data_IF_830447763099
#
_entry.id   IF_830447763099
#
_cell.length_a   1.000
_cell.length_b   1.000
_cell.length_c   1.000
_cell.angle_alpha   90.00
_cell.angle_beta   90.00
_cell.angle_gamma   90.00
#
_symmetry.space_group_name_H-M   'P 1'
#
loop_
_entity.id
_entity.type
_entity.pdbx_description
1 polymer ?
#
# COMPACT_ATOMS: atom_id res chain seq x y z
N UNK A 1 1.78 -37.03 -25.71
CA UNK A 1 2.45 -35.93 -26.93
C UNK A 1 1.48 -34.78 -26.81
N UNK A 2 1.10 -34.04 -25.69
CA UNK A 2 0.16 -32.90 -25.95
C UNK A 2 1.25 -31.67 -26.43
N UNK A 3 0.59 -30.80 -27.47
CA UNK A 3 1.38 -29.91 -27.77
C UNK A 3 1.05 -28.80 -27.22
N UNK A 4 2.23 -27.96 -26.23
CA UNK A 4 1.78 -26.70 -25.57
C UNK A 4 1.51 -25.62 -26.36
N UNK A 5 0.79 -24.91 -26.12
CA UNK A 5 0.20 -24.07 -27.34
C UNK A 5 1.07 -22.78 -27.04
N UNK A 6 1.64 -21.79 -27.95
CA UNK A 6 2.44 -20.46 -27.96
C UNK A 6 1.87 -19.36 -26.91
N UNK A 7 0.75 -19.25 -26.94
CA UNK A 7 0.66 -18.16 -26.10
C UNK A 7 0.58 -17.62 -24.48
N UNK A 8 0.27 -18.81 -23.85
CA UNK A 8 0.82 -18.31 -22.55
C UNK A 8 1.81 -17.72 -22.49
N UNK A 9 3.22 -18.36 -22.77
CA UNK A 9 4.55 -17.86 -22.80
C UNK A 9 4.76 -15.97 -23.27
N UNK A 10 3.91 -15.71 -23.39
CA UNK A 10 3.72 -14.08 -24.33
C UNK A 10 3.26 -13.14 -22.53
N UNK A 11 2.53 -14.02 -22.30
CA UNK A 11 0.95 -12.75 -21.38
C UNK A 11 2.10 -13.09 -19.48
N UNK A 12 3.00 -13.76 -19.52
CA UNK A 12 3.55 -13.73 -18.49
C UNK A 12 4.76 -12.07 -18.81
N UNK A 13 5.79 -12.03 -20.08
CA UNK A 13 6.36 -10.72 -20.05
C UNK A 13 5.85 -10.10 -20.17
N UNK A 14 4.27 -9.67 -20.66
CA UNK A 14 3.69 -8.38 -20.60
C UNK A 14 3.46 -7.74 -19.80
N UNK A 15 3.05 -8.28 -18.51
CA UNK A 15 2.89 -7.82 -17.13
C UNK A 15 4.49 -6.86 -16.52
N UNK A 16 5.21 -7.36 -16.90
CA UNK A 16 6.66 -6.75 -15.94
C UNK A 16 6.83 -5.62 -17.12
N UNK A 17 6.48 -6.08 -18.41
CA UNK A 17 7.52 -5.17 -19.78
C UNK A 17 6.57 -4.13 -19.61
N UNK A 18 5.00 -4.24 -18.98
CA UNK A 18 4.59 -3.29 -19.54
C UNK A 18 4.49 -2.02 -18.49
N UNK A 19 5.11 -2.55 -17.13
CA UNK A 19 5.34 -1.36 -16.17
C UNK A 19 6.89 -0.80 -16.86
N UNK A 20 7.46 -1.56 -17.30
CA UNK A 20 8.84 -1.33 -17.85
C UNK A 20 8.83 0.26 -18.89
N UNK A 21 7.55 -0.25 -19.89
CA UNK A 21 7.15 0.52 -21.26
C UNK A 21 6.96 1.94 -20.44
N UNK A 22 5.95 2.21 -19.82
CA UNK A 22 5.09 3.14 -19.32
C UNK A 22 6.36 4.06 -18.46
N UNK A 23 7.17 3.71 -18.42
CA UNK A 23 8.23 4.39 -17.39
C UNK A 23 9.51 5.28 -18.98
N UNK A 24 9.31 4.54 -19.86
CA UNK A 24 10.14 4.90 -21.06
C UNK A 24 9.48 5.55 -22.55
N UNK A 25 8.28 5.97 -22.11
CA UNK A 25 7.87 6.62 -23.62
C UNK A 25 7.07 8.27 -23.40
N UNK A 26 7.45 8.84 -22.11
CA UNK A 26 6.96 10.58 -22.07
C UNK A 26 7.64 10.78 -20.94
N UNK A 27 8.66 11.94 -22.06
CA UNK A 27 9.41 13.00 -21.97
C UNK A 27 8.77 13.70 -20.61
N UNK A 28 9.39 14.19 -19.87
CA UNK A 28 8.76 15.07 -19.08
C UNK A 28 7.85 16.09 -19.21
N UNK A 29 6.40 15.97 -19.23
CA UNK A 29 5.59 17.09 -19.84
C UNK A 29 5.62 17.59 -18.59
N UNK A 30 5.63 19.15 -18.64
CA UNK A 30 5.00 19.83 -17.40
C UNK A 30 3.91 20.06 -16.36
N UNK A 31 3.73 19.42 -15.31
CA UNK A 31 2.64 19.18 -14.84
C UNK A 31 1.92 19.53 -14.72
N UNK A 32 0.57 19.82 -15.90
CA UNK A 32 -0.63 20.60 -16.06
C UNK A 32 -0.81 20.87 -14.22
N UNK A 33 -1.12 22.76 -14.50
CA UNK A 33 -1.03 23.25 -13.56
C UNK A 33 -2.52 22.65 -13.15
N UNK A 34 -2.69 21.99 -12.04
CA UNK A 34 -3.84 21.44 -10.76
C UNK A 34 -5.25 22.00 -11.45
N UNK A 35 -5.78 21.55 -11.75
CA UNK A 35 -7.28 22.33 -11.52
C UNK A 35 -7.36 23.18 -10.46
N UNK A 36 -7.58 24.35 -10.73
CA UNK A 36 -8.34 25.29 -9.15
C UNK A 36 -9.08 24.50 -8.26
N UNK A 37 -8.82 24.21 -7.13
CA UNK A 37 -9.28 23.55 -6.15
C UNK A 37 -10.47 24.74 -5.50
N UNK A 38 -11.69 23.47 -5.80
CA UNK A 38 -12.97 23.98 -5.18
C UNK A 38 -13.02 23.59 -3.73
N UNK A 39 -12.68 24.43 -3.05
CA UNK A 39 -12.90 24.20 -1.57
C UNK A 39 -14.33 23.35 -0.71
N UNK A 40 -15.07 23.07 -1.93
CA UNK A 40 -16.68 23.04 -1.41
C UNK A 40 -17.45 23.89 -0.68
N UNK A 41 -18.52 23.39 0.15
CA UNK A 41 -18.86 24.03 0.75
C UNK A 41 -18.63 24.24 2.03
N UNK A 42 -18.43 24.82 2.62
CA UNK A 42 -17.44 25.66 4.04
C UNK A 42 -18.25 24.60 5.21
N UNK A 43 -19.26 24.22 5.04
CA UNK A 43 -20.22 23.67 5.91
C UNK A 43 -21.25 22.83 4.99
N UNK A 44 -21.57 21.43 5.68
CA UNK A 44 -22.64 20.52 4.81
C UNK A 44 -23.16 19.68 5.74
N UNK A 45 -24.46 19.02 5.53
CA UNK A 45 -25.24 18.18 6.74
C UNK A 45 -25.11 16.71 5.57
N UNK A 46 -24.84 15.71 6.12
CA UNK A 46 -25.14 14.44 5.67
C UNK A 46 -26.34 13.66 6.25
N UNK A 47 -27.31 13.61 5.73
CA UNK A 47 -28.90 13.35 6.36
C UNK A 47 -28.91 11.83 6.07
N UNK A 48 -29.55 11.40 7.08
CA UNK A 48 -30.39 10.28 7.15
C UNK A 48 -29.50 8.72 6.71
N UNK A 49 -28.16 8.78 6.85
CA UNK A 49 -27.19 7.42 6.36
C UNK A 49 -27.39 6.81 7.05
N UNK A 50 -27.04 5.53 6.98
CA UNK A 50 -26.42 4.75 7.76
C UNK A 50 -25.14 4.99 8.03
N UNK A 51 -24.40 4.72 9.38
CA UNK A 51 -22.90 5.20 9.10
C UNK A 51 -22.20 4.46 10.36
N UNK A 52 -21.20 4.33 9.86
CA UNK A 52 -20.18 3.51 10.73
C UNK A 52 -18.76 4.77 10.63
N UNK A 53 -18.76 4.66 12.29
CA UNK A 53 -17.89 6.02 12.80
C UNK A 53 -16.32 5.41 13.00
N UNK A 54 -15.84 3.92 12.88
CA UNK A 54 -14.78 3.34 13.10
C UNK A 54 -15.01 2.65 14.06
N UNK A 55 -15.86 2.98 15.53
CA UNK A 55 -16.13 1.69 16.33
C UNK A 55 -17.84 1.33 16.52
N UNK A 56 -18.61 2.26 16.43
CA UNK A 56 -19.83 1.63 16.54
C UNK A 56 -20.74 1.57 14.39
N UNK A 57 -21.56 0.90 14.58
CA UNK A 57 -22.95 1.47 13.12
C UNK A 57 -23.81 2.00 13.93
N UNK A 58 -24.30 3.54 12.98
CA UNK A 58 -25.48 3.78 13.82
C UNK A 58 -26.48 3.61 12.68
N UNK A 59 -28.01 3.05 12.74
CA UNK A 59 -28.62 2.66 11.82
C UNK A 59 -28.89 3.50 10.80
N UNK A 60 -29.23 5.00 11.65
CA UNK A 60 -29.37 5.93 10.95
C UNK A 60 -29.08 7.40 11.51
N UNK A 61 -28.26 8.14 10.93
CA UNK A 61 -27.60 9.48 11.63
C UNK A 61 -27.56 10.59 10.56
N UNK A 62 -27.67 11.90 11.35
CA UNK A 62 -26.72 13.02 10.48
C UNK A 62 -25.31 13.33 10.53
N UNK A 63 -25.05 13.45 10.05
CA UNK A 63 -23.12 14.18 9.84
C UNK A 63 -23.29 15.37 9.63
N UNK A 64 -22.74 16.23 10.64
CA UNK A 64 -22.53 17.71 10.21
C UNK A 64 -20.61 17.54 10.24
N UNK A 65 -20.82 18.78 8.74
CA UNK A 65 -19.40 18.99 8.45
C UNK A 65 -18.81 20.37 8.51
N UNK A 66 -18.02 20.33 9.03
CA UNK A 66 -17.46 22.26 8.97
C UNK A 66 -15.94 22.32 8.75
N UNK A 67 -15.48 23.02 7.63
CA UNK A 67 -14.24 23.19 7.49
C UNK A 67 -13.48 22.41 7.25
N UNK A 68 -13.68 20.89 6.63
CA UNK A 68 -13.09 20.10 6.31
C UNK A 68 -13.26 18.60 7.38
N UNK A 69 -14.24 18.67 8.47
CA UNK A 69 -13.86 18.31 9.54
C UNK A 69 -15.41 17.62 10.08
N UNK A 70 -15.26 16.75 10.40
CA UNK A 70 -17.04 15.65 11.50
C UNK A 70 -16.75 16.92 12.38
N UNK A 71 -17.90 17.59 12.80
CA UNK A 71 -18.36 18.52 13.92
C UNK A 71 -19.51 17.68 14.71
N UNK A 72 -20.34 16.85 14.09
CA UNK A 72 -20.88 16.23 15.03
C UNK A 72 -21.42 15.12 14.26
N UNK A 73 -22.08 13.83 14.65
CA UNK A 73 -22.58 12.99 14.16
C UNK A 73 -23.56 12.65 15.77
N UNK A 74 -25.00 12.21 15.49
CA UNK A 74 -26.08 12.06 16.35
C UNK A 74 -27.48 11.66 15.28
N UNK A 75 -28.51 10.86 15.83
CA UNK A 75 -29.94 10.40 14.81
C UNK A 75 -30.34 11.58 14.44
N UNK A 76 -30.47 12.94 14.70
CA UNK A 76 -31.21 14.16 13.73
C UNK A 76 -30.22 15.43 14.87
N UNK A 77 -29.75 16.27 13.27
CA UNK A 77 -29.19 17.69 13.74
C UNK A 77 -29.68 18.40 13.03
N UNK A 78 -30.02 19.78 13.49
CA UNK A 78 -30.47 21.00 12.42
C UNK A 78 -29.45 21.12 11.45
N UNK A 79 -30.06 21.47 10.01
CA UNK A 79 -29.64 21.99 8.93
C UNK A 79 -29.13 23.51 9.19
N UNK A 80 -28.25 23.41 9.35
CA UNK A 80 -27.48 25.06 9.95
C UNK A 80 -26.81 25.34 8.65
N UNK A 81 -27.54 25.12 7.18
CA UNK A 81 -27.18 26.04 6.59
C UNK A 81 -28.15 25.54 4.90
N UNK A 82 -27.69 25.64 3.84
CA UNK A 82 -28.23 25.63 2.75
C UNK A 82 -28.00 23.92 2.29
N UNK A 83 -26.35 23.55 2.57
CA UNK A 83 -26.22 22.51 1.63
C UNK A 83 -26.51 20.90 2.44
N UNK A 84 -27.22 20.32 2.09
CA UNK A 84 -27.57 19.53 2.66
C UNK A 84 -27.67 18.39 1.54
N UNK A 85 -27.05 16.81 2.20
CA UNK A 85 -26.57 15.52 1.21
C UNK A 85 -27.81 14.74 1.62
N UNK A 86 -28.46 14.91 1.17
CA UNK A 86 -29.95 13.57 1.26
C UNK A 86 -29.17 12.36 0.74
N UNK A 87 -28.91 11.13 2.23
CA UNK A 87 -28.53 9.86 2.00
C UNK A 87 -29.13 8.54 2.91
N UNK A 88 -30.21 8.82 2.60
CA UNK A 88 -31.35 7.66 2.94
C UNK A 88 -31.01 6.67 2.17
N UNK A 89 -31.29 5.56 2.81
CA UNK A 89 -30.97 4.05 2.31
C UNK A 89 -29.34 4.24 1.55
N UNK A 90 -27.99 5.34 2.16
CA UNK A 90 -27.22 4.91 1.94
C UNK A 90 -26.43 4.44 2.90
N UNK A 91 -24.89 4.04 3.06
CA UNK A 91 -23.67 3.84 4.13
C UNK A 91 -22.37 5.25 3.82
N UNK A 92 -22.29 5.56 5.18
CA UNK A 92 -21.48 6.39 5.05
C UNK A 92 -20.45 5.77 6.09
N UNK A 93 -19.25 5.36 5.37
CA UNK A 93 -18.18 4.83 6.13
C UNK A 93 -17.08 6.00 6.24
N UNK A 94 -15.94 5.12 7.03
CA UNK A 94 -14.45 5.94 6.73
C UNK A 94 -13.83 5.92 5.22
N UNK A 95 -13.17 6.45 5.32
CA UNK A 95 -12.46 6.06 3.97
C UNK A 95 -11.57 5.11 4.23
N UNK A 96 -11.41 4.07 2.37
CA UNK A 96 -10.93 3.14 2.49
C UNK A 96 -9.26 3.70 2.66
N UNK A 97 -8.23 2.64 3.40
CA UNK A 97 -7.05 2.69 2.99
C UNK A 97 -6.42 1.45 2.23
N UNK A 98 -5.95 1.95 1.51
CA UNK A 98 -4.99 0.92 0.42
C UNK A 98 -3.62 0.67 1.20
N UNK A 99 -3.41 -0.98 1.54
CA UNK A 99 -2.03 -0.65 2.92
C UNK A 99 -1.03 -1.39 1.63
N UNK A 100 -1.06 -1.59 0.33
CA UNK A 100 -0.01 -1.64 -0.29
C UNK A 100 -0.07 -1.54 -1.61
N UNK A 101 0.48 -0.39 -2.24
CA UNK A 101 0.25 0.22 -3.55
C UNK A 101 2.18 1.22 -3.47
N UNK A 102 2.00 0.79 -5.26
CA UNK A 102 3.03 1.93 -5.71
C UNK A 102 2.79 3.48 -5.75
N UNK A 103 3.00 3.81 -5.41
CA UNK A 103 2.25 5.55 -5.65
C UNK A 103 2.47 6.54 -6.73
N UNK A 104 2.86 5.81 -7.95
CA UNK A 104 3.36 6.70 -8.71
C UNK A 104 2.34 7.54 -9.77
N UNK A 105 2.91 8.61 -10.55
CA UNK A 105 2.06 9.44 -11.05
C UNK A 105 0.52 9.29 -10.45
N UNK A 106 -0.58 9.62 -11.33
CA UNK A 106 -1.86 10.04 -10.76
C UNK A 106 -2.72 8.88 -10.05
N UNK A 107 -1.59 7.96 -9.17
CA UNK A 107 -2.10 7.15 -8.42
C UNK A 107 -3.07 7.28 -7.24
N UNK A 108 -2.52 7.98 -6.46
CA UNK A 108 -3.22 8.77 -5.19
C UNK A 108 -4.48 9.44 -5.94
N UNK A 109 -4.06 10.16 -6.53
CA UNK A 109 -5.76 10.88 -7.77
C UNK A 109 -7.10 9.66 -7.75
N UNK A 110 -6.11 8.72 -8.63
CA UNK A 110 -7.30 7.31 -8.82
C UNK A 110 -7.49 6.57 -7.75
N UNK A 111 -6.50 6.45 -6.83
CA UNK A 111 -7.29 5.56 -5.64
C UNK A 111 -8.54 6.85 -4.46
N UNK A 112 -8.20 7.79 -4.67
CA UNK A 112 -9.37 8.74 -4.10
C UNK A 112 -10.42 8.65 -4.82
N UNK A 113 -10.75 8.48 -6.43
CA UNK A 113 -12.10 7.81 -6.88
C UNK A 113 -12.44 6.86 -6.50
N UNK A 114 -12.29 6.30 -6.26
CA UNK A 114 -12.79 4.35 -5.99
C UNK A 114 -12.68 4.73 -4.12
N UNK A 115 -12.39 6.01 -3.27
CA UNK A 115 -13.20 6.30 -2.16
C UNK A 115 -11.71 5.66 -1.15
N UNK A 116 -10.84 5.36 -1.53
CA UNK A 116 -9.39 5.11 -1.17
C UNK A 116 -8.89 6.44 -0.86
N UNK A 117 -8.82 6.50 0.78
CA UNK A 117 -8.35 8.04 1.46
C UNK A 117 -7.15 8.09 2.09
N UNK A 118 -6.50 6.62 1.78
CA UNK A 118 -5.04 6.88 2.74
C UNK A 118 -4.09 5.55 1.14
N UNK A 119 -3.12 5.87 1.43
CA UNK A 119 -2.29 4.91 0.85
C UNK A 119 -0.97 4.63 0.92
N UNK A 120 -0.61 3.65 2.00
CA UNK A 120 1.24 3.09 2.21
C UNK A 120 1.49 2.56 1.07
N UNK A 121 2.29 3.97 0.48
CA UNK A 121 3.65 3.00 -0.79
C UNK A 121 4.32 2.12 -0.36
N UNK A 122 4.70 1.00 -0.52
CA UNK A 122 5.49 -0.09 -0.18
C UNK A 122 6.98 0.01 -1.16
N UNK A 123 7.17 0.96 -1.68
CA UNK A 123 8.42 1.16 -2.58
C UNK A 123 8.31 1.90 -3.56
N UNK A 124 8.73 3.45 -3.38
CA UNK A 124 8.50 4.18 -4.40
C UNK A 124 9.67 5.71 -3.89
N UNK A 125 9.72 7.02 -5.31
CA UNK A 125 10.83 7.94 -5.31
C UNK A 125 10.45 8.08 -3.77
N UNK A 126 11.37 8.84 -3.44
CA UNK A 126 11.82 9.15 -1.42
C UNK A 126 11.18 10.65 -1.31
N UNK A 127 11.37 11.35 -2.95
CA UNK A 127 10.91 12.93 -3.49
C UNK A 127 9.86 13.03 -2.95
N UNK A 128 8.37 12.11 -2.93
CA UNK A 128 6.87 12.12 -2.55
C UNK A 128 6.77 11.94 -1.23
N UNK A 129 7.82 11.39 -0.67
CA UNK A 129 7.40 11.46 1.37
C UNK A 129 8.03 12.92 1.54
N UNK A 130 8.95 13.80 0.95
CA UNK A 130 9.40 15.16 1.99
C UNK A 130 7.90 16.18 2.32
N UNK A 131 6.96 15.80 1.24
CA UNK A 131 5.95 16.74 1.33
C UNK A 131 4.72 16.01 2.01
N UNK A 132 5.09 14.78 2.17
CA UNK A 132 3.39 13.72 2.39
C UNK A 132 2.77 14.10 3.72
N UNK A 133 4.07 14.49 4.71
CA UNK A 133 3.37 14.29 6.08
C UNK A 133 2.92 15.91 6.03
N UNK A 134 3.41 16.75 5.53
CA UNK A 134 3.07 18.41 5.80
C UNK A 134 1.19 18.19 4.69
N UNK A 135 1.09 17.21 3.67
CA UNK A 135 -0.09 17.29 3.04
C UNK A 135 -1.08 16.87 3.74
N UNK A 136 -0.78 15.78 4.35
CA UNK A 136 -1.78 14.85 5.52
C UNK A 136 -1.90 15.82 7.25
N UNK A 137 -1.70 17.03 7.08
CA UNK A 137 -1.97 17.74 8.23
C UNK A 137 -2.51 18.91 7.96
N UNK A 138 -2.61 18.73 5.81
CA UNK A 138 -3.56 20.05 5.80
C UNK A 138 -4.66 19.72 5.20
N UNK A 139 -5.78 20.57 5.23
CA UNK A 139 -7.64 20.41 5.07
C UNK A 139 -7.29 21.00 3.43
N UNK A 140 -6.27 21.75 3.11
CA UNK A 140 -6.32 22.31 1.57
C UNK A 140 -6.13 21.59 0.78
N UNK A 141 -5.63 20.18 1.14
CA UNK A 141 -4.82 19.12 -0.36
C UNK A 141 -6.12 17.61 -0.12
N UNK A 142 -7.14 18.07 -0.87
CA UNK A 142 -8.28 17.14 -1.01
C UNK A 142 -8.69 16.38 -2.08
N UNK A 143 -7.38 16.79 -3.15
CA UNK A 143 -7.40 15.95 -4.53
C UNK A 143 -7.22 15.36 -4.71
N UNK A 144 -6.46 14.21 -3.69
CA UNK A 144 -5.37 12.73 -4.10
C UNK A 144 -5.61 12.17 -2.67
N UNK A 145 -5.13 10.92 -1.94
CA UNK A 145 -5.16 10.06 -0.85
C UNK A 145 -3.98 10.64 -0.42
N UNK A 146 -4.09 10.43 0.95
CA UNK A 146 -3.11 10.90 1.99
C UNK A 146 -2.04 9.54 1.62
N UNK A 147 -1.05 9.87 1.48
CA UNK A 147 0.91 9.02 1.54
C UNK A 147 1.67 8.90 2.56
N UNK A 148 1.51 7.49 2.92
CA UNK A 148 2.60 7.25 3.59
C UNK A 148 3.20 6.34 3.24
N UNK A 149 4.60 5.94 3.73
CA UNK A 149 5.72 5.40 2.84
C UNK A 149 6.87 5.11 3.22
N UNK A 150 7.54 3.96 2.70
CA UNK A 150 8.62 3.19 2.82
C UNK A 150 9.74 3.66 2.11
N UNK A 151 9.47 4.71 1.47
CA UNK A 151 10.20 5.19 -0.14
C UNK A 151 11.33 4.08 -0.49
N UNK A 152 12.61 3.92 -0.47
CA UNK A 152 13.28 2.66 -0.68
C UNK A 152 13.20 1.67 -0.18
N UNK A 153 13.55 0.63 -0.72
CA UNK A 153 13.42 -0.85 0.78
C UNK A 153 14.51 -1.15 0.88
N UNK A 154 14.42 -2.17 1.48
CA UNK A 154 16.04 -2.54 2.11
C UNK A 154 15.99 -3.89 1.60
N UNK A 155 17.10 -3.89 0.81
CA UNK A 155 17.46 -5.89 -0.44
C UNK A 155 18.58 -5.28 -0.54
N UNK A 156 19.44 -7.06 -0.75
CA UNK A 156 20.78 -7.17 -1.15
C UNK A 156 21.01 -6.67 -2.63
N UNK A 157 22.14 -6.56 -3.01
CA UNK A 157 22.58 -6.42 -4.48
C UNK A 157 21.95 -7.29 -5.48
N UNK A 158 21.50 -7.05 -6.13
CA UNK A 158 20.84 -7.26 -6.92
C UNK A 158 19.35 -8.57 -6.82
N UNK A 159 18.69 -8.12 -5.78
CA UNK A 159 18.36 -8.48 -5.06
C UNK A 159 16.39 -7.72 -5.67
N UNK A 160 15.36 -8.48 -5.07
CA UNK A 160 13.98 -7.53 -5.76
C UNK A 160 14.04 -6.59 -5.35
N UNK A 161 13.55 -5.62 -5.86
CA UNK A 161 13.57 -3.91 -6.13
C UNK A 161 14.17 -3.61 -7.14
N UNK A 162 15.83 -4.15 -7.07
CA UNK A 162 16.81 -3.57 -7.70
C UNK A 162 16.57 -3.26 -9.74
N UNK A 163 15.24 -4.75 -10.19
CA UNK A 163 15.34 -4.79 -11.89
C UNK A 163 14.20 -3.90 -12.17
N UNK A 164 14.16 -3.20 -11.34
CA UNK A 164 13.07 -1.88 -11.63
C UNK A 164 13.69 -0.55 -13.00
N UNK A 165 15.00 -0.80 -12.71
CA UNK A 165 15.43 0.30 -13.07
C UNK A 165 15.93 1.53 -12.68
N UNK A 166 15.49 1.65 -11.38
CA UNK A 166 15.74 3.18 -10.25
C UNK A 166 16.88 2.25 -9.25
N UNK A 167 18.11 3.52 -9.24
CA UNK A 167 18.81 3.47 -8.03
C UNK A 167 18.56 3.12 -6.88
N UNK A 168 18.65 1.61 -6.35
CA UNK A 168 18.26 1.11 -5.03
C UNK A 168 19.58 1.10 -4.34
N UNK A 169 19.91 2.02 -3.08
CA UNK A 169 20.94 1.56 -2.01
C UNK A 169 20.57 0.13 -1.20
N UNK A 170 21.66 -0.52 -1.74
CA UNK A 170 21.43 -1.84 -0.95
C UNK A 170 21.99 -2.04 0.81
N UNK A 171 21.62 -3.30 1.56
CA UNK A 171 22.11 -3.69 2.57
C UNK A 171 23.49 -4.65 2.55
N UNK A 172 24.69 -3.66 2.29
CA UNK A 172 25.58 -5.21 1.98
C UNK A 172 26.27 -5.52 2.96
N UNK A 173 25.93 -5.12 4.72
CA UNK A 173 26.51 -5.99 5.58
C UNK A 173 25.36 -5.14 6.80
N UNK A 174 25.40 -6.30 7.90
CA UNK A 174 24.80 -5.50 8.75
C UNK A 174 25.03 -4.53 9.71
N UNK A 175 26.09 -4.34 9.55
CA UNK A 175 27.24 -2.95 9.73
C UNK A 175 26.40 -1.88 9.67
N UNK A 176 26.00 -1.48 8.04
CA UNK A 176 25.40 -0.69 7.75
C UNK A 176 24.12 -0.76 7.45
N UNK A 177 23.38 -1.53 8.14
CA UNK A 177 21.64 -1.33 8.37
C UNK A 177 21.64 0.09 9.19
N UNK A 178 22.15 0.13 10.29
CA UNK A 178 21.93 1.05 11.13
C UNK A 178 21.94 2.48 9.90
N UNK A 179 22.77 3.33 9.34
CA UNK A 179 23.20 3.85 8.59
C UNK A 179 22.08 4.13 7.62
N UNK A 180 21.84 2.95 6.98
CA UNK A 180 20.79 2.75 5.71
C UNK A 180 19.23 3.23 6.28
N UNK A 181 19.17 2.30 7.50
CA UNK A 181 18.20 3.05 8.32
C UNK A 181 17.74 4.58 8.27
N UNK A 182 18.66 5.19 8.99
CA UNK A 182 18.76 6.57 9.27
C UNK A 182 18.62 7.60 8.16
N UNK A 183 19.30 7.09 6.92
CA UNK A 183 18.65 7.62 5.44
C UNK A 183 17.56 7.60 5.03
N UNK A 184 17.14 7.05 4.89
CA UNK A 184 15.81 6.48 4.68
C UNK A 184 14.38 7.15 5.57
N UNK A 185 15.05 7.14 7.48
CA UNK A 185 14.24 8.13 8.07
C UNK A 185 14.36 9.36 7.71
N UNK A 186 15.56 9.85 7.45
CA UNK A 186 15.91 11.31 6.91
C UNK A 186 15.04 11.63 5.71
N UNK A 187 14.86 10.78 4.49
CA UNK A 187 14.31 11.07 3.00
C UNK A 187 12.49 11.03 3.70
N UNK A 188 12.45 10.93 4.69
CA UNK A 188 10.24 11.05 5.69
C UNK A 188 9.74 9.89 5.42
N UNK A 189 10.55 8.59 5.38
CA UNK A 189 10.07 7.22 5.29
C UNK A 189 9.44 7.24 6.76
N UNK A 190 8.02 6.74 6.49
CA UNK A 190 7.24 6.12 7.69
C UNK A 190 7.41 5.02 8.37
N UNK A 191 7.71 4.26 7.77
CA UNK A 191 8.18 2.62 8.03
C UNK A 191 9.18 2.20 7.16
N UNK A 192 10.11 0.84 7.57
CA UNK A 192 10.75 0.31 7.14
C UNK A 192 10.00 -0.63 6.07
N UNK A 193 10.85 -0.96 4.51
CA UNK A 193 10.10 -2.36 3.90
C UNK A 193 11.68 -2.78 3.96
N UNK A 194 11.27 -4.38 4.29
CA UNK A 194 12.60 -4.99 4.00
C UNK A 194 12.46 -6.28 2.58
N UNK A 195 13.42 -6.86 2.30
CA UNK A 195 12.57 -7.66 1.20
C UNK A 195 13.52 -9.30 2.04
N UNK A 196 12.70 -9.66 2.20
CA UNK A 196 13.16 -11.38 2.02
C UNK A 196 12.66 -12.44 0.97
N UNK A 197 12.84 -12.07 -0.16
CA UNK A 197 12.16 -12.67 -1.60
C UNK A 197 13.30 -13.66 -2.42
N UNK A 198 13.56 -14.76 -2.63
CA UNK A 198 14.54 -15.14 -3.47
C UNK A 198 14.15 -16.16 -5.01
N UNK A 199 12.29 -15.14 -4.77
CA UNK A 199 11.63 -16.20 -6.43
C UNK A 199 11.30 -17.59 -6.12
N UNK A 200 11.82 -18.63 -4.77
CA UNK A 200 12.05 -19.69 -4.67
C UNK A 200 10.22 -20.42 -4.61
N UNK A 201 9.58 -19.42 -4.21
CA UNK A 201 8.00 -19.89 -4.58
C UNK A 201 7.76 -20.05 -5.68
N UNK A 202 7.94 -19.11 -6.46
CA UNK A 202 7.21 -18.84 -7.86
C UNK A 202 8.28 -20.14 -8.52
N UNK A 203 9.28 -20.25 -8.64
CA UNK A 203 10.23 -20.05 -9.74
C UNK A 203 11.15 -21.54 -8.97
N UNK A 204 11.43 -22.83 -9.82
CA UNK A 204 12.00 -23.93 -9.15
C UNK A 204 13.91 -23.52 -9.63
N UNK A 205 13.91 -22.88 -10.40
CA UNK A 205 15.04 -23.20 -11.11
C UNK A 205 16.45 -21.10 -11.01
N UNK A 206 15.25 -20.48 -10.92
CA UNK A 206 15.65 -19.43 -10.72
C UNK A 206 15.34 -19.09 -9.51
N UNK A 207 17.00 -18.22 -8.67
CA UNK A 207 16.99 -17.57 -7.94
C UNK A 207 17.57 -15.97 -7.63
N UNK A 208 17.22 -15.30 -6.84
CA UNK A 208 17.33 -13.93 -6.80
C UNK A 208 17.88 -13.88 -5.18
N UNK A 209 19.21 -12.53 -5.83
CA UNK A 209 19.75 -12.57 -3.88
C UNK A 209 19.18 -11.70 -3.36
N UNK A 210 19.08 -11.99 -1.66
CA UNK A 210 18.30 -11.68 -0.65
C UNK A 210 18.85 -11.10 0.53
N UNK A 211 18.15 -10.38 1.14
CA UNK A 211 19.13 -10.09 2.69
C UNK A 211 18.95 -11.64 3.25
N UNK A 212 19.96 -12.09 4.17
CA UNK A 212 20.36 -13.00 4.88
C UNK A 212 19.90 -12.66 6.32
N UNK A 213 19.66 -13.62 6.71
CA UNK A 213 19.16 -13.40 8.18
C UNK A 213 19.78 -12.35 8.69
N UNK A 214 21.20 -12.68 9.00
CA UNK A 214 21.71 -11.36 10.16
C UNK A 214 21.54 -9.55 9.63
N UNK A 215 21.60 -9.65 8.46
CA UNK A 215 21.19 -8.29 7.53
C UNK A 215 19.16 -7.96 7.62
N UNK A 216 18.66 -9.08 7.78
CA UNK A 216 17.40 -8.85 7.88
C UNK A 216 16.93 -8.62 9.55
N UNK A 217 17.58 -9.21 10.11
CA UNK A 217 17.37 -8.83 11.68
C UNK A 217 18.18 -7.22 11.62
N UNK A 218 19.34 -7.26 11.03
CA UNK A 218 19.54 -5.80 11.58
C UNK A 218 18.72 -4.55 11.30
N UNK A 219 18.16 -5.16 9.93
CA UNK A 219 17.74 -3.88 9.54
C UNK A 219 16.18 -3.57 10.38
N UNK A 220 15.82 -4.73 11.01
CA UNK A 220 14.48 -4.77 11.82
C UNK A 220 15.02 -4.08 12.83
N UNK A 221 16.00 -4.48 13.94
CA UNK A 221 16.59 -4.23 15.13
C UNK A 221 16.75 -2.27 14.89
N UNK A 222 17.52 -2.15 13.90
CA UNK A 222 17.66 -0.45 13.40
C UNK A 222 16.33 0.47 13.24
N UNK A 223 15.41 -0.20 12.45
CA UNK A 223 14.31 0.40 12.67
C UNK A 223 13.41 0.60 13.60
N UNK A 224 13.57 -0.75 14.49
CA UNK A 224 13.05 -0.10 15.91
C UNK A 224 13.41 0.79 16.79
N UNK A 225 15.08 0.79 16.78
CA UNK A 225 15.89 1.68 17.71
C UNK A 225 15.26 3.08 17.01
N UNK A 226 14.38 3.34 15.73
CA UNK A 226 14.77 4.86 15.39
C UNK A 226 13.11 4.88 15.24
N UNK A 227 12.13 3.67 16.28
CA UNK A 227 10.72 4.21 16.23
C UNK A 227 9.68 3.75 14.91
N UNK A 228 10.66 3.09 13.63
CA UNK A 228 10.09 2.47 12.64
C UNK A 228 9.59 1.00 12.84
N UNK A 229 7.99 1.10 12.46
CA UNK A 229 7.86 -0.22 11.79
C UNK A 229 8.41 -0.75 10.96
N UNK A 230 8.94 -2.24 11.06
CA UNK A 230 9.74 -2.89 9.75
C UNK A 230 8.68 -4.11 8.99
N UNK A 231 8.13 -4.06 7.92
CA UNK A 231 7.61 -4.74 7.35
C UNK A 231 8.13 -5.43 6.19
N UNK A 232 8.07 -6.70 6.33
CA UNK A 232 8.66 -7.80 5.15
C UNK A 232 8.03 -8.41 4.42
N UNK A 233 8.57 -8.30 3.32
CA UNK A 233 8.03 -8.98 1.89
C UNK A 233 8.58 -10.42 2.04
N UNK A 234 7.60 -11.49 1.82
CA UNK A 234 8.03 -12.68 1.59
C UNK A 234 7.19 -13.27 1.37
N UNK A 235 7.69 -14.55 0.47
CA UNK A 235 6.64 -15.52 -0.58
C UNK A 235 7.21 -16.82 0.48
N UNK A 236 7.83 -17.22 1.27
CA UNK A 236 7.96 -18.45 1.79
C UNK A 236 7.40 -18.45 3.06
N UNK A 237 6.84 -20.06 3.60
CA UNK A 237 6.59 -19.88 4.80
C UNK A 237 7.94 -19.83 5.71
N UNK A 238 9.39 -20.17 5.70
CA UNK A 238 10.60 -20.39 6.46
C UNK A 238 11.01 -18.66 6.77
N UNK A 239 10.90 -18.22 5.49
CA UNK A 239 11.03 -16.86 6.04
C UNK A 239 10.71 -15.98 6.30
N UNK A 240 9.15 -16.09 6.35
CA UNK A 240 7.95 -15.39 7.06
C UNK A 240 7.98 -15.78 8.70
N UNK A 241 8.38 -17.02 8.81
CA UNK A 241 8.46 -17.47 10.39
C UNK A 241 10.15 -16.63 10.59
N UNK A 242 10.85 -16.72 10.33
CA UNK A 242 12.09 -16.29 10.54
C UNK A 242 11.67 -14.64 10.35
N UNK A 243 11.54 -13.75 9.93
CA UNK A 243 11.44 -12.54 10.19
C UNK A 243 10.40 -12.21 11.57
N UNK A 244 9.32 -12.51 11.55
CA UNK A 244 8.61 -12.53 12.56
C UNK A 244 8.99 -12.96 13.81
N UNK A 245 9.89 -14.05 13.50
CA UNK A 245 10.93 -14.39 14.89
C UNK A 245 11.96 -13.47 15.40
N UNK A 246 12.51 -12.70 14.11
CA UNK A 246 13.63 -11.63 13.76
C UNK A 246 12.81 -10.10 14.50
N UNK A 247 11.31 -10.26 15.29
CA UNK A 247 10.55 -8.86 15.38
C UNK A 247 10.08 -7.75 14.32
N UNK A 248 9.85 -8.25 13.06
CA UNK A 248 8.64 -7.98 11.94
C UNK A 248 7.53 -7.37 12.48
N UNK A 249 7.18 -6.09 12.03
CA UNK A 249 6.16 -5.50 13.10
C UNK A 249 5.22 -6.15 11.95
N UNK A 250 5.25 -6.55 10.41
CA UNK A 250 4.39 -6.92 9.54
C UNK A 250 4.70 -7.70 8.47
N UNK A 251 4.25 -8.44 7.75
CA UNK A 251 4.04 -8.82 6.42
C UNK A 251 3.75 -8.47 5.45
N UNK A 252 4.25 -8.00 4.44
CA UNK A 252 3.33 -8.06 2.84
C UNK A 252 3.76 -9.33 2.40
N UNK A 253 2.25 -9.38 1.50
CA UNK A 253 2.19 -10.42 1.40
C UNK A 253 1.80 -11.83 2.21
N UNK A 254 1.65 -12.96 1.47
CA UNK A 254 1.68 -13.93 2.13
C UNK A 254 2.31 -15.43 1.64
N UNK A 255 2.84 -16.09 2.90
CA UNK A 255 3.58 -17.43 1.94
C UNK A 255 2.82 -18.31 0.93
N UNK A 256 3.41 -18.82 0.04
CA UNK A 256 2.60 -19.17 -1.39
C UNK A 256 3.05 -20.48 -1.13
N UNK A 257 4.51 -21.42 -0.57
CA UNK A 257 5.05 -22.72 -0.52
C UNK A 257 4.73 -23.56 0.30
N UNK A 258 3.55 -22.93 1.24
CA UNK A 258 3.26 -23.93 2.46
C UNK A 258 1.37 -23.84 2.91
N UNK A 259 0.92 -24.66 3.00
CA UNK A 259 -0.17 -24.06 3.82
C UNK A 259 -0.03 -23.88 5.12
N UNK A 260 -1.30 -24.11 6.06
CA UNK A 260 -1.21 -23.66 7.13
C UNK A 260 -0.18 -24.06 8.14
N UNK A 261 0.85 -23.40 9.11
CA UNK A 261 1.71 -23.65 9.93
C UNK A 261 1.57 -23.20 11.60
N UNK A 262 1.48 -24.13 12.36
CA UNK A 262 1.59 -23.33 13.71
C UNK A 262 2.79 -22.26 13.78
N UNK A 263 3.52 -22.64 13.70
CA UNK A 263 4.94 -22.29 14.10
C UNK A 263 4.84 -20.62 13.52
N UNK A 264 3.71 -20.42 12.26
CA UNK A 264 3.75 -18.99 11.70
C UNK A 264 2.84 -18.21 12.68
N UNK A 265 1.52 -19.25 12.78
CA UNK A 265 0.56 -18.36 13.58
C UNK A 265 1.31 -17.99 15.39
N UNK A 266 2.16 -18.95 16.02
CA UNK A 266 2.25 -18.28 17.08
C UNK A 266 3.34 -17.38 16.82
N UNK A 267 4.32 -17.22 15.99
CA UNK A 267 5.17 -16.20 15.67
C UNK A 267 4.54 -15.01 15.55
N UNK A 268 3.01 -14.64 14.65
CA UNK A 268 2.78 -13.88 13.79
C UNK A 268 1.80 -13.40 15.24
N UNK A 269 1.30 -13.70 16.54
CA UNK A 269 0.58 -13.78 17.53
C UNK A 269 1.47 -12.82 18.53
N UNK A 270 2.57 -13.78 19.15
CA UNK A 270 3.80 -13.32 19.97
C UNK A 270 3.73 -11.96 19.50
N UNK A 271 4.32 -11.47 18.08
CA UNK A 271 4.85 -9.73 17.84
C UNK A 271 3.71 -9.53 17.98
N UNK A 272 1.85 -9.24 17.61
CA UNK A 272 1.12 -8.83 17.47
C UNK A 272 1.09 -8.31 16.02
N UNK A 273 1.90 -9.19 14.87
CA UNK A 273 2.15 -8.68 13.85
C UNK A 273 1.03 -8.76 12.98
N UNK A 274 0.37 -7.83 11.91
CA UNK A 274 0.16 -7.84 10.46
C UNK A 274 0.49 -8.21 9.29
N UNK A 275 -0.33 -8.63 9.16
CA UNK A 275 0.05 -9.29 7.04
C UNK A 275 -1.00 -8.84 6.25
N UNK A 276 -0.05 -7.92 5.36
CA UNK A 276 -1.10 -7.33 4.13
C UNK A 276 -1.14 -8.15 3.29
N UNK A 277 -2.26 -8.99 2.62
CA UNK A 277 -1.67 -10.43 1.93
C UNK A 277 -1.81 -9.85 0.40
N UNK A 278 -2.07 -9.03 0.11
CA UNK A 278 -2.13 -9.00 -1.33
C UNK A 278 -2.74 -10.01 -2.38
N UNK A 279 -3.74 -10.34 -2.04
CA UNK A 279 -4.49 -11.53 -2.76
C UNK A 279 -4.72 -11.67 -3.97
N UNK A 280 -5.37 -10.25 -4.37
CA UNK A 280 -5.63 -9.73 -5.98
C UNK A 280 -4.66 -9.53 -6.87
N UNK A 281 -3.29 -9.37 -5.89
CA UNK A 281 -2.21 -9.49 -7.00
C UNK A 281 -1.84 -10.96 -7.63
N UNK A 282 -1.66 -12.09 -6.01
CA UNK A 282 -1.47 -13.41 -6.48
C UNK A 282 -2.60 -13.84 -6.91
N UNK A 283 -3.55 -13.71 -7.11
CA UNK A 283 -4.77 -14.09 -8.09
C UNK A 283 -4.19 -13.65 -8.95
N UNK A 284 -4.16 -12.40 -9.46
CA UNK A 284 -3.76 -12.17 -11.16
C UNK A 284 -2.21 -12.95 -11.19
N UNK A 285 -1.44 -12.94 -11.07
CA UNK A 285 -0.18 -13.92 -11.49
C UNK A 285 -0.57 -15.42 -11.12
N UNK A 286 -1.35 -16.03 -10.50
CA UNK A 286 -1.73 -17.13 -10.65
C UNK A 286 -2.42 -18.36 -11.48
N UNK A 287 -2.89 -16.92 -12.51
CA UNK A 287 -4.21 -17.10 -13.68
C UNK A 287 -5.50 -17.63 -12.99
N UNK A 288 -5.72 -17.34 -11.94
CA UNK A 288 -6.81 -17.35 -11.36
C UNK A 288 -8.22 -15.92 -11.61
N UNK A 289 -9.32 -16.68 -12.20
CA UNK A 289 -9.92 -15.43 -13.28
C UNK A 289 -10.74 -14.78 -11.98
N UNK A 290 -10.33 -13.40 -12.14
CA UNK A 290 -10.71 -12.53 -11.76
C UNK A 290 -12.18 -11.41 -11.96
N UNK A 291 -13.39 -12.08 -11.41
CA UNK A 291 -14.55 -11.84 -12.50
C UNK A 291 -14.71 -10.05 -12.39
N UNK A 292 -13.78 -9.48 -11.10
CA UNK A 292 -14.39 -8.18 -11.03
C UNK A 292 -14.05 -7.10 -12.17
N UNK A 293 -13.37 -7.60 -12.97
CA UNK A 293 -12.70 -6.84 -14.65
C UNK A 293 -14.05 -7.09 -15.28
N UNK A 294 -15.32 -7.96 -15.35
CA UNK A 294 -16.36 -8.30 -16.02
C UNK A 294 -17.41 -7.76 -15.13
N UNK A 295 -17.49 -7.36 -14.02
CA UNK A 295 -18.51 -6.88 -12.94
C UNK A 295 -18.68 -5.50 -13.99
N UNK A 296 -20.34 -5.59 -14.29
CA UNK A 296 -21.02 -4.37 -14.81
C UNK A 296 -21.14 -3.04 -14.57
N UNK A 297 -20.90 -2.43 -13.21
CA UNK A 297 -20.47 -1.34 -12.49
C UNK A 297 -19.50 -1.22 -12.60
N UNK A 298 -18.47 -2.11 -12.56
CA UNK A 298 -16.58 -1.77 -12.56
C UNK A 298 -16.29 -1.56 -14.36
N UNK A 299 -17.12 -2.12 -15.25
CA UNK A 299 -17.24 -1.53 -16.38
C UNK A 299 -17.14 -0.20 -16.99
N UNK A 300 -18.01 0.08 -16.55
CA UNK A 300 -18.87 1.69 -16.79
C UNK A 300 -17.92 2.41 -16.29
N UNK A 301 -16.69 1.87 -15.25
CA UNK A 301 -15.71 3.34 -14.78
C UNK A 301 -14.36 3.13 -15.34
N UNK A 302 -14.45 1.80 -15.97
CA UNK A 302 -12.78 1.46 -16.58
C UNK A 302 -12.88 2.39 -17.84
#
# INVERSE_FOLDING_TARGET
>A
MARISTPALIAALSGVALVALIALSEGPKSPAKPPAHDPGPEAFLIRGARVFDGDRLWPRADVAVRDGRIEAIAESLPANGPNVIEAEGQTLLPGFIDAHVHAYGEARREALRFGTTTVLDMFGDPALLRGARAERESLEISDRADLWGAGILATAQGGHGTQFGVAVPTVDSREAAQDWVAARRAEGSDFIKLVREDLSAYREKERMPTLDAARSQAVISAAQAQGLRALAHVSTMANAIEVLEQGADGLVHVPQDAGNDARFVEAARARGAFVTPTLSVIAAFSGVDNDLAEHPRLAERL
#
